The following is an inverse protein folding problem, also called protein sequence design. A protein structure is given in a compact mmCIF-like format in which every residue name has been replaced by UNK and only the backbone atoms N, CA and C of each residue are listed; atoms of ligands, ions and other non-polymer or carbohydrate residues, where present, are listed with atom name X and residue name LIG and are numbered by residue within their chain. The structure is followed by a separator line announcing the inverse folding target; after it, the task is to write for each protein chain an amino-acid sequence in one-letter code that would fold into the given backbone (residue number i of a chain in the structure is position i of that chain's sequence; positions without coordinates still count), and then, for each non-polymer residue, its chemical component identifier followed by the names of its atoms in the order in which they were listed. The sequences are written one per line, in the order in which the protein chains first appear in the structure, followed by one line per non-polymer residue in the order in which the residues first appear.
data_IF_019473531494
#
_entry.id   IF_019473531494
#
_cell.length_a   1.000
_cell.length_b   1.000
_cell.length_c   1.000
_cell.angle_alpha   90.00
_cell.angle_beta   90.00
_cell.angle_gamma   90.00
#
_symmetry.space_group_name_H-M   'P 1'
#
loop_
_entity.id
_entity.type
_entity.pdbx_description
1 polymer ?
#
# COMPACT_ATOMS: atom_id res chain seq x y z
N UNK A 1 20.50 -21.84 18.36
CA UNK A 1 21.24 -21.17 16.75
C UNK A 1 20.91 -19.51 17.32
N UNK A 2 22.43 -18.98 17.55
CA UNK A 2 22.10 -17.44 17.82
C UNK A 2 21.78 -16.16 17.13
N UNK A 3 20.92 -17.00 15.75
CA UNK A 3 20.83 -16.03 14.72
C UNK A 3 19.18 -15.95 14.52
N UNK A 4 18.68 -17.44 15.13
CA UNK A 4 17.12 -17.65 15.16
C UNK A 4 16.34 -17.14 16.24
N UNK A 5 15.33 -16.31 16.18
CA UNK A 5 14.18 -16.70 16.89
C UNK A 5 13.42 -17.60 17.41
N UNK A 6 12.67 -18.40 16.11
CA UNK A 6 11.87 -19.23 16.35
C UNK A 6 12.48 -20.64 15.29
N UNK A 7 11.67 -21.25 15.33
CA UNK A 7 11.91 -22.35 13.99
C UNK A 7 10.41 -23.16 14.32
N UNK A 8 9.98 -23.49 12.93
CA UNK A 8 8.80 -24.07 12.95
C UNK A 8 9.52 -25.11 11.73
N UNK A 9 9.08 -26.13 11.65
CA UNK A 9 9.10 -27.41 10.83
C UNK A 9 7.04 -28.03 10.48
N UNK A 10 7.30 -27.87 9.94
CA UNK A 10 5.86 -28.83 9.00
C UNK A 10 5.18 -28.77 7.92
N UNK A 11 4.35 -28.68 7.03
CA UNK A 11 3.61 -28.70 6.18
C UNK A 11 3.03 -27.53 5.67
N UNK A 12 3.45 -26.25 5.55
CA UNK A 12 3.02 -24.81 5.23
C UNK A 12 3.52 -24.22 4.43
N UNK A 13 2.06 -24.06 3.73
CA UNK A 13 1.66 -22.98 2.48
C UNK A 13 1.98 -22.06 2.64
N UNK A 14 2.37 -21.54 3.70
CA UNK A 14 2.69 -19.90 3.75
C UNK A 14 3.49 -18.89 2.84
N UNK A 15 4.39 -19.65 1.76
CA UNK A 15 5.05 -18.81 0.93
C UNK A 15 3.94 -17.94 -0.26
N UNK A 16 4.48 -16.71 -0.22
CA UNK A 16 3.90 -15.54 -1.38
C UNK A 16 3.68 -16.41 -2.91
N UNK A 17 4.51 -17.24 -3.04
CA UNK A 17 4.49 -17.81 -4.53
C UNK A 17 4.66 -19.24 -4.23
N UNK A 18 3.81 -20.01 -3.36
CA UNK A 18 3.35 -21.37 -3.15
C UNK A 18 2.40 -21.29 -3.72
N UNK A 19 1.36 -22.03 -4.37
CA UNK A 19 0.21 -22.49 -4.71
C UNK A 19 -0.27 -23.03 -3.70
N UNK A 20 -1.09 -22.52 -2.39
CA UNK A 20 -1.52 -22.95 -1.71
C UNK A 20 -2.64 -24.67 -1.91
N UNK A 21 -2.47 -25.29 -0.90
CA UNK A 21 -3.93 -26.46 -0.80
C UNK A 21 -5.04 -25.79 -1.10
N UNK A 22 -5.92 -25.11 -1.77
CA UNK A 22 -6.81 -24.95 -2.55
C UNK A 22 -7.29 -25.85 -1.87
N UNK A 23 -8.84 -25.60 -1.27
CA UNK A 23 -10.08 -26.61 -0.73
C UNK A 23 -11.12 -26.13 -1.50
N UNK A 24 -12.40 -26.92 -2.20
CA UNK A 24 -13.42 -26.15 -2.95
C UNK A 24 -14.78 -26.49 -1.70
N UNK A 25 -15.03 -25.50 -1.14
CA UNK A 25 -16.19 -26.11 -0.20
C UNK A 25 -17.25 -26.02 -1.03
N UNK A 26 -18.54 -27.35 -1.39
CA UNK A 26 -19.30 -27.01 -2.03
C UNK A 26 -20.46 -26.86 -1.14
N UNK A 27 -21.02 -27.25 0.25
CA UNK A 27 -21.64 -27.27 0.99
C UNK A 27 -21.06 -27.19 2.46
N UNK A 28 -22.27 -26.42 3.05
CA UNK A 28 -21.88 -25.97 4.62
C UNK A 28 -23.35 -25.46 5.21
N UNK A 29 -23.32 -25.32 6.18
CA UNK A 29 -24.64 -24.41 7.23
C UNK A 29 -25.14 -23.10 7.09
N UNK A 30 -26.29 -23.41 6.41
CA UNK A 30 -26.56 -21.92 5.99
C UNK A 30 -26.46 -21.24 4.76
N UNK A 31 -25.94 -22.54 3.66
CA UNK A 31 -26.10 -22.06 2.28
C UNK A 31 -27.01 -21.94 1.96
N UNK A 32 -27.50 -20.59 1.22
CA UNK A 32 -28.44 -20.21 0.33
C UNK A 32 -28.82 -21.15 -1.33
N UNK A 33 -29.64 -21.14 -1.55
CA UNK A 33 -29.95 -21.58 -2.69
C UNK A 33 -29.51 -21.04 -3.80
N UNK A 34 -28.28 -22.07 -4.92
CA UNK A 34 -27.75 -21.05 -5.91
C UNK A 34 -26.45 -20.50 -5.68
N UNK A 35 -25.90 -20.39 -4.57
CA UNK A 35 -24.36 -20.24 -3.97
C UNK A 35 -23.85 -21.32 -4.69
N UNK A 36 -22.56 -20.49 -5.57
CA UNK A 36 -21.32 -21.49 -5.90
C UNK A 36 -20.51 -22.24 -5.01
N UNK A 37 -19.78 -22.87 -5.26
CA UNK A 37 -18.58 -23.26 -4.58
C UNK A 37 -17.55 -22.64 -4.15
N UNK A 38 -16.95 -22.41 -2.82
CA UNK A 38 -15.68 -21.42 -2.65
C UNK A 38 -14.67 -22.06 -2.43
N UNK A 39 -13.73 -21.54 -3.10
CA UNK A 39 -12.21 -22.28 -3.09
C UNK A 39 -11.68 -21.38 -1.58
N UNK A 40 -11.12 -22.19 -0.92
CA UNK A 40 -10.62 -21.46 0.26
C UNK A 40 -8.96 -22.17 0.42
N UNK A 41 -8.00 -21.37 0.77
CA UNK A 41 -6.70 -21.91 0.62
C UNK A 41 -6.69 -22.53 2.57
N UNK A 42 -5.99 -23.56 2.60
CA UNK A 42 -6.04 -24.42 3.65
C UNK A 42 -4.57 -24.34 4.19
N UNK A 43 -4.10 -23.71 5.63
CA UNK A 43 -3.31 -23.24 6.32
C UNK A 43 -3.07 -24.64 7.52
N UNK A 44 -1.67 -25.15 7.31
CA UNK A 44 -1.67 -26.03 8.10
C UNK A 44 -0.43 -26.26 9.19
N UNK A 45 -1.43 -27.03 10.50
CA UNK A 45 -0.24 -26.68 11.32
C UNK A 45 -0.82 -25.62 12.14
N UNK A 46 -1.85 -25.15 12.96
CA UNK A 46 -2.66 -24.07 12.92
C UNK A 46 -2.33 -23.25 14.42
N UNK A 47 -2.12 -24.08 15.08
CA UNK A 47 -1.40 -23.83 16.65
C UNK A 47 -0.28 -23.14 16.45
N UNK A 48 0.54 -23.67 16.02
CA UNK A 48 2.16 -23.17 15.73
C UNK A 48 2.08 -22.04 14.67
N UNK A 49 1.42 -21.78 13.47
CA UNK A 49 1.30 -20.80 12.47
C UNK A 49 0.67 -19.84 12.96
N UNK A 50 -0.28 -19.94 14.16
CA UNK A 50 -1.03 -18.92 14.60
C UNK A 50 -0.19 -17.79 15.55
N UNK A 51 0.70 -18.56 16.55
CA UNK A 51 1.70 -17.96 17.12
C UNK A 51 3.38 -17.48 16.36
N UNK A 52 3.36 -18.30 15.77
CA UNK A 52 4.41 -17.84 14.44
C UNK A 52 4.38 -16.32 14.10
N UNK A 53 3.30 -16.10 13.23
CA UNK A 53 2.66 -15.41 12.61
C UNK A 53 2.22 -14.09 13.69
N UNK A 54 1.84 -14.16 14.98
CA UNK A 54 1.73 -13.41 15.85
C UNK A 54 -0.39 -12.87 15.42
N UNK A 55 -0.92 -14.14 14.83
CA UNK A 55 -2.50 -13.98 14.11
C UNK A 55 -3.37 -13.51 15.58
N UNK A 56 -4.23 -12.52 15.31
CA UNK A 56 -5.17 -12.45 16.16
C UNK A 56 -6.34 -13.34 16.03
N UNK A 57 -6.54 -13.69 16.96
CA UNK A 57 -7.98 -14.91 17.14
C UNK A 57 -9.27 -13.60 17.68
N UNK A 58 -9.86 -13.36 16.81
CA UNK A 58 -11.25 -12.55 17.35
C UNK A 58 -12.18 -12.71 17.77
N UNK A 59 -12.63 -14.01 17.78
CA UNK A 59 -13.91 -15.12 18.53
C UNK A 59 -13.67 -16.81 18.37
N UNK A 60 -14.11 -17.10 19.26
CA UNK A 60 -14.02 -18.67 19.30
C UNK A 60 -12.99 -19.16 20.14
N UNK A 61 -12.19 -20.59 19.64
CA UNK A 61 -11.57 -21.38 20.49
C UNK A 61 -9.89 -21.74 19.89
N UNK A 62 -9.11 -21.63 19.93
CA UNK A 62 -7.93 -22.17 19.05
C UNK A 62 -8.08 -23.72 18.81
N UNK A 63 -7.95 -24.53 17.59
CA UNK A 63 -8.21 -25.79 17.39
C UNK A 63 -6.91 -26.17 18.11
N UNK A 64 -7.12 -27.54 18.98
CA UNK A 64 -5.79 -28.09 19.81
C UNK A 64 -5.77 -29.18 18.80
N UNK A 65 -4.23 -29.44 18.40
CA UNK A 65 -3.94 -30.69 17.72
C UNK A 65 -4.26 -31.91 17.53
N UNK A 66 -5.46 -32.37 18.60
CA UNK A 66 -6.04 -33.44 18.45
C UNK A 66 -7.22 -33.67 18.33
N UNK A 67 -7.84 -32.60 17.84
CA UNK A 67 -8.87 -32.23 17.30
C UNK A 67 -9.23 -32.27 15.49
N UNK A 68 -9.43 -33.89 15.52
CA UNK A 68 -9.34 -34.01 13.86
C UNK A 68 -10.54 -33.50 13.29
N UNK A 69 -11.83 -32.68 13.19
CA UNK A 69 -13.11 -32.37 12.89
C UNK A 69 -13.60 -30.83 12.80
N UNK A 70 -12.23 -29.98 13.66
CA UNK A 70 -12.31 -28.67 14.32
C UNK A 70 -11.36 -27.69 13.17
N UNK A 71 -11.92 -26.79 12.74
CA UNK A 71 -11.44 -25.53 11.95
C UNK A 71 -11.39 -24.69 12.30
N UNK A 72 -10.77 -23.17 12.02
CA UNK A 72 -10.56 -21.98 12.29
C UNK A 72 -10.66 -21.28 10.89
N UNK A 73 -10.83 -20.36 10.68
CA UNK A 73 -11.52 -19.47 9.38
C UNK A 73 -10.60 -18.17 9.64
N UNK A 74 -10.63 -17.57 8.34
CA UNK A 74 -10.74 -15.71 8.29
C UNK A 74 -12.12 -15.24 8.24
N UNK A 75 -12.10 -13.37 8.76
CA UNK A 75 -13.00 -12.70 8.18
C UNK A 75 -13.46 -13.26 6.54
N UNK A 76 -12.53 -12.43 5.34
CA UNK A 76 -12.69 -13.01 4.41
C UNK A 76 -13.36 -14.35 3.94
N UNK A 77 -13.31 -15.15 4.82
CA UNK A 77 -14.09 -16.33 4.27
C UNK A 77 -15.52 -16.97 5.17
N UNK A 78 -15.66 -15.65 5.71
CA UNK A 78 -17.16 -15.74 6.65
C UNK A 78 -18.32 -14.78 5.46
N UNK A 79 -17.19 -13.82 5.06
CA UNK A 79 -18.09 -13.01 3.92
C UNK A 79 -18.13 -13.62 2.53
N UNK A 80 -17.33 -14.42 2.58
CA UNK A 80 -17.66 -15.36 0.93
C UNK A 80 -18.62 -16.95 1.37
N UNK A 81 -18.55 -16.93 2.71
CA UNK A 81 -19.43 -17.72 3.12
C UNK A 81 -21.01 -17.04 3.08
N UNK A 82 -20.87 -16.19 3.26
CA UNK A 82 -22.45 -15.45 3.59
C UNK A 82 -22.93 -15.73 5.13
N UNK A 83 -22.04 -16.26 6.23
CA UNK A 83 -22.48 -16.82 7.50
C UNK A 83 -22.88 -15.36 8.36
N UNK A 84 -23.65 -14.96 9.15
CA UNK A 84 -23.56 -14.38 10.27
C UNK A 84 -23.07 -14.65 11.65
N UNK A 85 -23.34 -16.11 11.65
CA UNK A 85 -22.92 -16.51 13.43
C UNK A 85 -22.11 -18.08 12.42
N UNK A 86 -20.98 -17.95 12.25
CA UNK A 86 -20.05 -19.20 11.74
C UNK A 86 -19.47 -19.95 13.20
N UNK A 87 -19.34 -19.29 14.41
CA UNK A 87 -19.10 -20.68 15.35
C UNK A 87 -20.40 -21.75 15.62
N UNK A 88 -19.60 -22.83 15.38
CA UNK A 88 -20.40 -23.95 15.69
C UNK A 88 -21.27 -24.38 14.22
N UNK A 89 -21.22 -24.15 13.56
CA UNK A 89 -21.28 -24.60 12.28
C UNK A 89 -20.64 -25.07 11.33
N UNK A 90 -20.78 -25.86 10.60
CA UNK A 90 -20.00 -26.85 9.61
C UNK A 90 -20.07 -26.70 8.52
N UNK A 91 -18.65 -26.60 7.51
CA UNK A 91 -18.58 -27.03 6.21
C UNK A 91 -17.77 -28.53 6.02
N UNK A 92 -18.71 -28.74 4.81
CA UNK A 92 -18.87 -29.71 4.28
C UNK A 92 -17.85 -30.22 2.96
N UNK A 93 -16.57 -31.06 3.07
CA UNK A 93 -15.72 -31.42 2.33
C UNK A 93 -15.42 -33.01 2.34
N UNK A 94 -15.65 -33.61 1.13
CA UNK A 94 -15.27 -34.82 0.76
C UNK A 94 -15.87 -36.12 1.88
N UNK A 95 -17.36 -35.44 2.28
CA UNK A 95 -18.31 -36.25 3.28
C UNK A 95 -17.70 -36.37 4.59
N UNK A 96 -16.72 -35.04 4.80
CA UNK A 96 -16.53 -35.07 6.41
C UNK A 96 -17.24 -33.90 6.68
N UNK A 97 -17.62 -33.19 7.74
CA UNK A 97 -18.26 -32.56 8.25
C UNK A 97 -17.37 -31.86 9.29
N UNK A 98 -16.84 -30.42 8.93
CA UNK A 98 -16.10 -29.70 9.97
C UNK A 98 -16.48 -28.59 10.21
N UNK A 99 -16.13 -28.73 11.98
CA UNK A 99 -16.90 -27.66 12.86
C UNK A 99 -16.17 -26.27 12.95
N UNK A 100 -16.56 -25.42 12.58
CA UNK A 100 -15.96 -24.14 13.07
C UNK A 100 -15.99 -24.06 14.12
N UNK A 101 -14.31 -23.63 14.88
CA UNK A 101 -14.58 -23.08 16.49
C UNK A 101 -13.66 -21.48 16.97
N UNK A 102 -13.49 -21.23 15.58
CA UNK A 102 -12.05 -20.09 15.87
C UNK A 102 -12.45 -19.20 14.67
N UNK A 103 -12.79 -17.84 14.73
CA UNK A 103 -12.46 -16.85 13.66
C UNK A 103 -10.84 -16.57 13.88
N UNK A 104 -10.15 -15.76 13.16
CA UNK A 104 -9.34 -14.96 12.87
C UNK A 104 -9.09 -13.94 11.88
N UNK A 105 -8.44 -12.90 12.78
CA UNK A 105 -8.71 -11.68 11.57
C UNK A 105 -7.61 -11.72 10.58
N UNK A 106 -8.53 -11.28 9.39
CA UNK A 106 -7.93 -11.11 7.97
C UNK A 106 -5.98 -11.24 8.38
N UNK A 107 -5.31 -11.65 6.97
CA UNK A 107 -3.68 -11.20 7.09
C UNK A 107 -3.17 -11.49 5.71
N UNK A 108 -2.55 -11.17 5.02
CA UNK A 108 -1.70 -11.42 4.07
C UNK A 108 -1.00 -12.34 3.92
N UNK A 109 -1.10 -13.18 2.71
CA UNK A 109 0.46 -13.93 2.76
C UNK A 109 0.65 -13.66 1.21
N UNK A 110 0.48 -13.06 0.98
CA UNK A 110 -0.15 -12.06 -0.72
C UNK A 110 0.42 -10.86 -0.77
N UNK A 111 0.53 -10.26 -2.03
CA UNK A 111 0.78 -8.71 -1.90
C UNK A 111 -0.52 -7.83 -1.71
N UNK A 112 0.26 -6.85 -0.62
CA UNK A 112 -1.33 -6.17 -0.15
C UNK A 112 -1.78 -5.62 -1.44
N UNK A 113 -1.45 -5.62 -2.04
CA UNK A 113 -2.15 -5.27 -3.81
C UNK A 113 -3.59 -6.16 -3.93
N UNK A 114 -2.96 -7.52 -3.36
CA UNK A 114 -4.47 -8.28 -3.56
C UNK A 114 -5.36 -8.67 -2.73
N UNK A 115 -6.61 -9.22 -2.55
CA UNK A 115 -7.60 -9.07 -1.98
C UNK A 115 -6.84 -10.23 -0.97
N UNK A 116 -7.88 -10.31 0.40
CA UNK A 116 -7.41 -11.45 1.46
C UNK A 116 -8.51 -13.05 1.11
N UNK A 117 -7.77 -13.48 0.59
CA UNK A 117 -8.24 -14.47 0.35
C UNK A 117 -8.76 -15.48 1.56
N UNK A 118 -9.90 -16.06 1.34
CA UNK A 118 -10.76 -17.07 2.24
C UNK A 118 -9.80 -18.05 3.05
N UNK A 119 -9.13 -18.45 4.14
CA UNK A 119 -8.40 -19.33 4.67
C UNK A 119 -9.22 -20.01 5.44
N UNK A 120 -8.61 -21.76 5.22
CA UNK A 120 -9.13 -22.24 6.41
C UNK A 120 -7.86 -23.06 7.22
N UNK A 121 -7.33 -23.13 8.59
CA UNK A 121 -6.75 -23.45 9.62
C UNK A 121 -7.19 -24.73 9.81
N UNK A 122 -6.21 -25.85 9.63
CA UNK A 122 -6.32 -27.18 10.19
C UNK A 122 -5.21 -27.95 10.58
N UNK A 123 -5.61 -28.80 11.08
CA UNK A 123 -4.56 -29.57 12.24
C UNK A 123 -3.82 -30.41 11.08
N UNK A 124 -2.71 -30.85 11.58
CA UNK A 124 -1.82 -31.35 10.99
C UNK A 124 -2.29 -33.05 11.12
N UNK A 125 -3.17 -33.39 12.04
CA UNK A 125 -3.82 -35.09 12.02
C UNK A 125 -4.62 -35.18 11.02
N UNK A 126 -5.61 -34.32 10.74
CA UNK A 126 -6.62 -34.18 9.42
C UNK A 126 -6.28 -34.88 8.51
N UNK A 127 -4.52 -34.28 8.11
CA UNK A 127 -4.31 -34.63 6.58
C UNK A 127 -3.65 -36.05 6.31
N UNK A 128 -2.63 -36.69 7.48
CA UNK A 128 -2.57 -38.26 7.75
C UNK A 128 -3.72 -39.15 7.93
N UNK A 129 -5.02 -38.83 8.07
CA UNK A 129 -6.19 -39.03 8.18
C UNK A 129 -6.74 -39.24 6.47
N UNK A 130 -6.32 -38.15 5.97
CA UNK A 130 -7.14 -38.26 5.03
C UNK A 130 -6.39 -38.45 3.57
N UNK A 131 -6.03 -39.18 3.58
CA UNK A 131 -4.79 -40.13 2.33
C UNK A 131 -4.48 -38.92 1.66
N UNK A 132 -4.03 -37.65 1.68
CA UNK A 132 -3.51 -36.72 1.04
C UNK A 132 -2.09 -36.82 1.25
N UNK A 133 -1.63 -37.09 -0.10
CA UNK A 133 0.05 -37.10 -0.17
C UNK A 133 0.50 -35.49 0.26
N UNK A 134 0.98 -35.64 1.47
CA UNK A 134 1.83 -34.43 1.98
C UNK A 134 2.77 -34.27 1.09
N UNK A 135 2.72 -32.86 0.45
CA UNK A 135 3.54 -32.17 -0.52
C UNK A 135 5.34 -31.75 0.22
N UNK A 136 6.04 -31.23 -0.17
CA UNK A 136 7.69 -31.39 0.21
C UNK A 136 7.14 -30.41 1.63
N UNK A 137 7.77 -30.62 2.51
CA UNK A 137 7.81 -30.05 3.61
C UNK A 137 8.50 -28.68 3.62
N UNK A 138 7.96 -27.94 4.15
CA UNK A 138 8.97 -26.52 4.47
C UNK A 138 9.27 -26.28 6.08
N UNK A 139 10.23 -25.31 6.41
CA UNK A 139 10.36 -25.19 7.47
C UNK A 139 10.49 -23.66 7.40
N UNK A 140 9.91 -23.00 8.38
CA UNK A 140 9.76 -21.90 8.56
C UNK A 140 11.12 -21.22 9.45
N UNK A 141 11.38 -20.66 9.09
CA UNK A 141 12.56 -19.61 9.95
C UNK A 141 12.75 -18.28 10.67
N UNK A 142 12.08 -17.80 11.97
CA UNK A 142 11.75 -16.60 12.23
C UNK A 142 13.60 -15.84 12.81
N UNK A 143 14.19 -15.15 11.80
CA UNK A 143 15.80 -14.59 12.52
C UNK A 143 15.65 -13.43 13.00
N UNK A 144 16.22 -12.66 13.68
CA UNK A 144 17.14 -11.46 13.76
C UNK A 144 17.07 -10.77 13.00
N UNK A 145 16.82 -9.37 12.60
CA UNK A 145 16.64 -8.48 11.94
C UNK A 145 18.73 -8.24 11.24
N UNK A 146 18.68 -8.24 9.99
CA UNK A 146 20.23 -7.93 9.72
C UNK A 146 21.21 -9.21 9.73
N UNK A 147 20.53 -10.08 10.08
CA UNK A 147 21.17 -11.70 10.16
C UNK A 147 20.63 -12.48 9.16
N UNK A 148 20.13 -12.38 7.66
CA UNK A 148 19.24 -12.76 6.81
C UNK A 148 21.16 -13.76 6.31
N UNK A 149 22.23 -12.80 6.06
CA UNK A 149 23.27 -13.48 5.08
C UNK A 149 23.85 -14.57 6.04
N UNK A 150 23.96 -14.12 7.78
CA UNK A 150 24.51 -14.92 8.39
C UNK A 150 23.70 -17.08 8.52
N UNK A 151 22.74 -16.49 8.70
CA UNK A 151 21.38 -17.85 8.64
C UNK A 151 21.77 -18.52 7.51
N UNK A 152 21.41 -17.31 5.91
CA UNK A 152 21.78 -18.37 4.93
C UNK A 152 22.81 -18.97 4.45
N UNK A 153 24.25 -18.42 5.02
CA UNK A 153 25.55 -19.58 4.69
C UNK A 153 25.45 -20.37 5.64
N UNK A 154 24.69 -20.25 7.29
CA UNK A 154 24.70 -21.50 8.15
C UNK A 154 24.17 -22.66 7.45
N UNK A 155 22.97 -22.36 6.75
CA UNK A 155 22.15 -23.59 6.27
C UNK A 155 22.58 -24.02 5.40
N UNK A 156 22.89 -23.27 4.35
CA UNK A 156 24.43 -23.79 2.91
C UNK A 156 25.00 -24.99 3.51
N UNK A 157 25.59 -24.27 4.51
CA UNK A 157 26.80 -25.63 5.29
C UNK A 157 25.79 -26.59 5.44
N UNK A 158 25.04 -26.50 6.44
CA UNK A 158 24.24 -28.02 6.99
C UNK A 158 24.15 -28.40 5.81
N UNK A 159 23.39 -27.66 4.83
CA UNK A 159 22.95 -29.19 3.68
C UNK A 159 23.72 -29.12 2.74
N UNK A 160 24.70 -28.60 2.50
CA UNK A 160 25.76 -29.21 1.66
C UNK A 160 26.98 -30.21 2.00
N UNK A 161 27.14 -30.10 3.87
CA UNK A 161 28.11 -31.38 4.53
C UNK A 161 26.86 -32.24 5.34
N UNK A 162 25.83 -31.99 5.21
CA UNK A 162 25.15 -32.70 6.30
C UNK A 162 23.62 -33.78 5.46
N UNK A 163 23.72 -33.39 4.11
CA UNK A 163 22.11 -33.68 3.84
C UNK A 163 22.61 -33.21 2.27
N UNK A 164 23.74 -33.96 1.40
CA UNK A 164 24.45 -33.34 0.07
C UNK A 164 23.57 -33.54 -0.95
N UNK A 165 22.12 -35.19 -0.29
CA UNK A 165 21.65 -35.05 -1.51
C UNK A 165 20.27 -34.44 -1.88
N UNK A 166 20.14 -33.59 -0.48
CA UNK A 166 18.40 -33.32 -0.39
C UNK A 166 18.64 -31.77 -1.46
N UNK A 167 17.89 -31.66 -2.02
CA UNK A 167 17.28 -30.06 -3.02
C UNK A 167 16.38 -29.42 -2.29
N UNK A 168 17.15 -28.76 -1.80
CA UNK A 168 16.51 -27.35 -0.97
C UNK A 168 15.97 -26.16 -1.82
N UNK A 169 15.22 -25.11 -1.70
CA UNK A 169 15.20 -23.98 -1.98
C UNK A 169 14.93 -22.90 -0.36
N UNK A 170 15.46 -22.16 -0.55
CA UNK A 170 15.87 -20.99 0.62
C UNK A 170 15.27 -19.76 -0.12
N UNK A 171 14.10 -18.85 0.29
CA UNK A 171 13.56 -17.98 0.31
C UNK A 171 13.49 -16.68 1.94
N UNK A 172 13.67 -15.70 1.50
CA UNK A 172 13.73 -14.36 2.27
C UNK A 172 12.13 -13.89 2.33
N UNK A 173 11.56 -13.86 3.06
CA UNK A 173 9.75 -13.53 2.83
C UNK A 173 9.61 -12.12 2.88
N UNK A 174 10.95 -11.60 3.26
CA UNK A 174 11.00 -10.01 3.18
C UNK A 174 11.64 -9.34 1.88
N UNK A 175 12.36 -10.16 1.38
CA UNK A 175 13.03 -9.73 -0.41
C UNK A 175 11.65 -10.51 -0.89
N UNK A 176 11.17 -11.21 -1.25
CA UNK A 176 9.83 -11.66 -2.21
C UNK A 176 9.20 -10.26 -1.42
N UNK A 177 8.74 -10.05 -0.89
CA UNK A 177 7.54 -8.90 -0.50
C UNK A 177 8.40 -7.50 -1.10
N UNK A 178 9.72 -7.48 -1.00
CA UNK A 178 9.93 -6.43 -1.48
C UNK A 178 10.12 -6.29 -2.92
N UNK A 179 9.84 -7.77 -3.58
CA UNK A 179 10.12 -7.63 -4.77
C UNK A 179 8.58 -7.43 -5.68
N UNK A 180 7.70 -7.84 -4.76
CA UNK A 180 6.11 -7.37 -4.81
C UNK A 180 5.68 -6.05 -5.31
N UNK A 181 6.98 -5.18 -4.21
CA UNK A 181 6.46 -3.88 -4.18
C UNK A 181 7.61 -2.98 -5.06
N UNK A 182 8.72 -3.27 -5.56
CA UNK A 182 9.29 -3.00 -6.72
C UNK A 182 8.61 -1.81 -7.81
N UNK A 183 7.29 -2.94 -8.47
CA UNK A 183 6.67 -2.50 -9.28
C UNK A 183 5.83 -1.09 -8.78
N UNK A 184 5.34 -1.06 -7.57
CA UNK A 184 5.35 0.65 -7.04
C UNK A 184 6.01 1.08 -7.20
N UNK A 185 7.22 0.86 -6.16
CA UNK A 185 8.34 1.82 -5.89
C UNK A 185 8.76 2.77 -7.30
N UNK A 186 8.43 2.09 -8.13
CA UNK A 186 9.11 2.69 -9.70
C UNK A 186 7.67 3.12 -10.35
N UNK A 187 6.59 2.84 -10.39
CA UNK A 187 5.74 4.13 -10.75
C UNK A 187 5.48 5.31 -10.15
N UNK A 188 5.95 5.47 -8.21
CA UNK A 188 6.43 6.23 -7.81
C UNK A 188 7.29 7.00 -7.82
N UNK A 189 8.26 6.68 -8.29
CA UNK A 189 9.64 7.57 -8.78
C UNK A 189 9.25 8.20 -10.07
N UNK A 190 8.79 7.74 -10.91
CA UNK A 190 7.81 7.88 -12.47
C UNK A 190 7.19 8.87 -11.92
N UNK A 191 6.18 8.83 -11.40
CA UNK A 191 4.97 10.08 -10.74
C UNK A 191 5.94 11.40 -10.27
N UNK A 192 6.66 10.90 -9.21
CA UNK A 192 7.50 12.56 -8.92
C UNK A 192 8.23 12.95 -9.70
N UNK A 193 8.84 12.44 -10.54
CA UNK A 193 9.44 12.80 -11.74
C UNK A 193 8.85 13.68 -12.45
N UNK A 194 8.06 13.07 -13.04
CA UNK A 194 6.91 13.63 -13.83
C UNK A 194 6.43 14.89 -13.03
N UNK A 195 5.80 15.10 -11.86
CA UNK A 195 5.42 15.80 -10.88
C UNK A 195 6.40 16.97 -11.13
N UNK A 196 7.55 17.13 -11.37
CA UNK A 196 8.33 17.62 -11.04
C UNK A 196 8.72 18.52 -11.75
N UNK A 197 8.73 17.91 -12.82
CA UNK A 197 8.95 18.00 -14.58
C UNK A 197 7.43 18.75 -14.68
N UNK A 198 6.32 18.69 -14.62
CA UNK A 198 5.21 20.04 -14.49
C UNK A 198 5.04 21.03 -13.61
N UNK A 199 5.84 20.86 -12.54
CA UNK A 199 5.97 22.02 -11.52
C UNK A 199 7.03 22.80 -12.09
N UNK A 200 7.92 22.80 -12.56
CA UNK A 200 8.78 23.61 -13.45
C UNK A 200 8.22 24.20 -14.47
N UNK A 201 7.87 23.59 -15.66
CA UNK A 201 6.89 23.87 -16.52
C UNK A 201 6.31 25.50 -16.05
N UNK A 202 5.14 24.74 -15.16
CA UNK A 202 4.06 25.98 -14.40
C UNK A 202 4.79 27.01 -14.18
N UNK A 203 6.13 26.67 -13.55
CA UNK A 203 7.02 27.83 -12.68
C UNK A 203 7.38 28.81 -13.72
N UNK A 204 7.86 28.37 -14.67
CA UNK A 204 8.58 29.12 -16.14
C UNK A 204 7.27 29.84 -16.62
N UNK A 205 6.11 29.25 -16.95
CA UNK A 205 4.67 29.82 -17.85
C UNK A 205 4.76 30.65 -16.78
N UNK A 206 4.51 30.64 -15.32
CA UNK A 206 4.05 31.85 -14.18
C UNK A 206 4.86 33.07 -14.68
N UNK A 207 6.05 32.91 -14.08
CA UNK A 207 7.12 33.24 -14.68
C UNK A 207 7.25 34.48 -15.41
N UNK A 208 7.01 33.91 -16.87
CA UNK A 208 7.03 34.56 -18.48
C UNK A 208 6.03 35.22 -18.47
N UNK A 209 4.44 34.96 -17.66
CA UNK A 209 3.04 36.02 -17.84
C UNK A 209 3.46 37.00 -16.78
N UNK A 210 4.15 36.89 -15.61
CA UNK A 210 4.08 37.98 -14.63
C UNK A 210 4.96 38.86 -15.48
N UNK A 211 6.27 38.36 -16.14
CA UNK A 211 7.30 39.40 -16.87
C UNK A 211 6.65 40.32 -17.63
N UNK A 212 5.80 40.05 -18.44
CA UNK A 212 4.79 40.32 -19.89
C UNK A 212 4.11 41.15 -19.29
N UNK A 213 3.37 40.56 -17.67
CA UNK A 213 2.25 42.19 -17.49
C UNK A 213 3.31 42.78 -16.84
N UNK A 214 4.32 42.50 -15.94
CA UNK A 214 4.80 43.94 -15.97
C UNK A 214 5.58 44.51 -16.72
N UNK A 215 6.30 44.09 -17.76
CA UNK A 215 6.34 45.10 -19.17
C UNK A 215 4.81 46.27 -19.43
N UNK A 216 4.17 45.06 -19.96
CA UNK A 216 2.36 46.11 -20.09
C UNK A 216 2.16 47.02 -19.25
N UNK A 217 1.94 46.86 -17.79
CA UNK A 217 1.96 48.04 -16.89
C UNK A 217 3.34 48.79 -16.18
N UNK A 218 4.16 48.70 -16.91
CA UNK A 218 5.47 49.32 -16.98
C UNK A 218 5.52 50.86 -16.61
N UNK A 219 4.52 51.55 -17.35
CA UNK A 219 3.98 53.07 -16.95
C UNK A 219 3.34 53.10 -16.03
N UNK A 220 2.76 52.41 -15.38
CA UNK A 220 1.31 52.44 -14.27
C UNK A 220 2.55 52.48 -12.89
N UNK A 221 3.43 51.45 -13.53
CA UNK A 221 4.08 51.48 -11.89
C UNK A 221 4.89 52.12 -11.96
N UNK A 222 5.49 52.83 -12.71
CA UNK A 222 6.17 53.87 -12.55
C UNK A 222 5.69 55.39 -11.88
N UNK A 223 3.87 55.80 -12.54
CA UNK A 223 3.61 56.26 -11.99
C UNK A 223 3.36 55.97 -10.65
N UNK A 224 2.93 55.07 -10.33
CA UNK A 224 2.46 54.99 -8.56
C UNK A 224 3.66 55.33 -8.07
N UNK A 225 5.17 54.63 -8.59
CA UNK A 225 6.35 54.64 -7.61
C UNK A 225 6.41 56.42 -7.36
N UNK A 226 6.67 57.15 -8.85
CA UNK A 226 7.07 58.88 -7.88
C UNK A 226 5.56 59.05 -7.25
N UNK A 227 4.22 58.84 -7.22
CA UNK A 227 3.36 59.23 -5.85
C UNK A 227 3.69 58.35 -5.50
N UNK A 228 5.10 57.60 -4.87
CA UNK A 228 5.23 57.19 -3.39
C UNK A 228 4.61 55.81 -2.65
N UNK A 229 3.96 54.99 -3.66
CA UNK A 229 4.14 53.58 -3.56
C UNK A 229 4.89 52.77 -3.01
N UNK A 230 5.30 52.29 -2.12
CA UNK A 230 5.68 51.48 -1.56
C UNK A 230 5.84 49.87 -2.98
N UNK A 231 6.89 49.55 -2.60
CA UNK A 231 7.32 47.78 -3.19
C UNK A 231 6.42 47.23 -2.74
N UNK A 232 6.20 46.72 -2.18
CA UNK A 232 5.05 45.97 -1.01
C UNK A 232 4.07 46.03 -1.92
N UNK A 233 3.36 47.87 -2.37
CA UNK A 233 2.13 47.47 -2.28
C UNK A 233 1.87 47.29 -4.12
N UNK A 234 2.59 47.44 -5.10
CA UNK A 234 2.92 46.89 -6.39
C UNK A 234 2.68 45.57 -6.64
N UNK A 235 3.80 44.93 -5.39
CA UNK A 235 4.29 43.28 -5.47
C UNK A 235 2.08 42.80 -4.78
N UNK A 236 2.12 43.67 -3.91
CA UNK A 236 0.60 43.29 -2.93
C UNK A 236 -0.84 42.84 -4.53
N UNK A 237 -0.31 43.79 -5.55
CA UNK A 237 -1.15 44.25 -6.43
C UNK A 237 -1.44 42.86 -7.83
N UNK A 238 0.08 42.26 -7.96
CA UNK A 238 0.28 40.82 -8.92
C UNK A 238 -0.14 39.96 -7.80
N UNK A 239 0.30 39.43 -6.65
CA UNK A 239 -0.13 38.62 -5.81
C UNK A 239 -1.80 38.03 -5.73
N UNK A 240 -2.23 39.62 -5.78
CA UNK A 240 -3.61 39.63 -5.71
C UNK A 240 -4.46 38.24 -6.93
N UNK A 241 -3.58 39.25 -7.96
CA UNK A 241 -4.41 38.46 -9.21
C UNK A 241 -3.92 37.21 -9.72
N UNK A 242 -2.86 37.08 -9.25
CA UNK A 242 -2.55 35.64 -9.46
C UNK A 242 -2.83 34.46 -8.65
N UNK A 243 -3.59 34.59 -7.21
CA UNK A 243 -3.89 34.13 -5.91
C UNK A 243 -5.60 33.89 -6.50
N UNK A 244 -6.33 35.25 -7.12
CA UNK A 244 -7.21 34.64 -7.65
C UNK A 244 -7.61 33.28 -8.78
N UNK A 245 -6.50 33.62 -9.68
CA UNK A 245 -6.16 32.62 -10.74
C UNK A 245 -6.13 31.01 -10.05
N UNK A 246 -5.08 31.38 -9.01
CA UNK A 246 -4.82 29.76 -8.30
C UNK A 246 -5.72 29.66 -7.52
N UNK A 247 -7.08 30.60 -6.96
CA UNK A 247 -8.08 29.73 -6.35
C UNK A 247 -8.80 29.27 -7.00
N UNK A 248 -9.07 30.02 -8.13
CA UNK A 248 -10.09 29.49 -9.72
C UNK A 248 -9.91 27.75 -10.30
N UNK A 249 -8.38 27.91 -10.46
CA UNK A 249 -7.55 26.62 -10.95
C UNK A 249 -7.84 25.89 -9.68
N UNK A 250 -7.73 25.52 -8.49
CA UNK A 250 -7.67 24.77 -7.39
C UNK A 250 -8.64 24.51 -7.39
N UNK A 251 -9.92 25.30 -7.59
CA UNK A 251 -11.60 24.97 -7.26
C UNK A 251 -12.00 23.63 -8.24
N UNK A 252 -11.39 23.38 -9.19
CA UNK A 252 -11.40 22.93 -10.93
C UNK A 252 -10.27 21.49 -10.57
N UNK A 253 -9.00 21.96 -9.93
CA UNK A 253 -7.97 20.46 -9.95
C UNK A 253 -8.19 19.81 -8.86
N UNK A 254 -8.73 20.53 -8.00
CA UNK A 254 -9.19 19.60 -6.85
C UNK A 254 -9.82 18.32 -6.67
N UNK A 255 -11.45 18.71 -6.82
CA UNK A 255 -12.29 17.72 -7.51
C UNK A 255 -12.01 16.60 -8.53
N UNK A 256 -11.30 17.20 -9.43
CA UNK A 256 -10.99 15.90 -10.27
C UNK A 256 -9.78 15.51 -10.12
N UNK A 257 -8.94 15.77 -9.14
CA UNK A 257 -7.42 14.81 -9.09
C UNK A 257 -7.83 14.20 -7.72
N UNK A 258 -9.17 14.51 -7.26
CA UNK A 258 -9.82 13.55 -5.94
C UNK A 258 -10.23 12.58 -6.61
N UNK A 259 -11.41 12.85 -7.64
CA UNK A 259 -12.15 11.38 -8.51
C UNK A 259 -11.22 10.78 -9.05
N UNK A 260 -10.11 11.06 -9.34
CA UNK A 260 -8.87 10.41 -10.27
C UNK A 260 -8.05 9.11 -9.06
N UNK A 261 -7.80 10.04 -7.76
CA UNK A 261 -7.24 9.65 -6.86
C UNK A 261 -8.25 8.20 -6.41
N UNK A 262 -9.19 8.50 -5.95
CA UNK A 262 -10.19 7.34 -5.24
C UNK A 262 -10.03 6.72 -6.81
N UNK A 263 -11.12 6.65 -7.49
CA UNK A 263 -10.87 5.19 -8.82
C UNK A 263 -9.29 4.82 -9.01
N UNK A 264 -7.94 4.99 -8.66
CA UNK A 264 -6.97 4.29 -8.89
C UNK A 264 -7.11 3.84 -7.49
N UNK A 265 -7.01 4.22 -6.18
CA UNK A 265 -7.54 3.54 -4.94
C UNK A 265 -8.29 2.60 -4.86
N UNK A 266 -9.17 2.76 -5.46
CA UNK A 266 -10.11 1.63 -5.79
C UNK A 266 -9.66 0.18 -6.56
N UNK A 267 -8.65 0.29 -6.91
CA UNK A 267 -7.45 -1.04 -7.32
C UNK A 267 -6.50 -1.74 -6.24
N UNK A 268 -6.82 -0.39 -5.08
CA UNK A 268 -6.38 -1.48 -3.60
C UNK A 268 -7.17 -1.93 -2.70
N UNK A 269 -6.90 -3.02 -2.08
CA UNK A 269 -7.68 -3.51 -0.50
C UNK A 269 -7.55 -2.88 -0.24
N UNK A 270 -6.09 -2.53 0.70
CA UNK A 270 -6.03 -1.69 1.67
C UNK A 270 -5.85 0.01 1.39
N UNK A 271 -7.25 0.75 1.47
CA UNK A 271 -7.18 1.78 0.93
C UNK A 271 -6.78 2.69 2.36
N UNK A 272 -5.89 3.68 1.86
CA UNK A 272 -5.76 5.16 2.69
C UNK A 272 -6.18 6.36 2.47
N UNK A 273 -7.11 6.14 3.74
CA UNK A 273 -8.01 7.88 3.73
C UNK A 273 -7.56 8.70 3.15
N UNK A 274 -7.70 9.70 1.78
CA UNK A 274 -7.38 10.37 1.20
C UNK A 274 -7.45 11.75 2.67
N UNK A 275 -6.59 12.35 3.19
CA UNK A 275 -6.73 13.15 4.20
C UNK A 275 -6.70 14.62 3.27
N UNK A 276 -7.45 16.15 4.10
CA UNK A 276 -7.94 16.73 3.50
C UNK A 276 -6.54 18.03 3.33
N UNK A 277 -5.56 17.46 4.37
CA UNK A 277 -4.12 18.31 4.82
C UNK A 277 -3.57 18.22 3.54
N UNK A 278 -3.26 17.00 2.88
CA UNK A 278 -2.30 16.99 1.30
C UNK A 278 -2.92 17.87 0.01
N UNK A 279 -4.12 18.36 0.16
CA UNK A 279 -4.27 19.59 -0.52
C UNK A 279 -4.12 20.82 0.00
N UNK A 280 -4.22 20.87 1.03
CA UNK A 280 -3.41 22.46 1.56
C UNK A 280 -2.14 22.46 1.93
N UNK A 281 -1.50 21.15 1.33
CA UNK A 281 -0.15 21.03 1.53
C UNK A 281 0.59 21.54 -0.10
N UNK A 282 -0.41 20.96 -1.28
CA UNK A 282 0.15 21.16 -2.22
C UNK A 282 -0.42 22.44 -2.55
N UNK A 283 -1.31 22.98 -2.31
CA UNK A 283 -1.72 24.27 -2.23
C UNK A 283 -0.98 25.55 -1.77
N UNK A 284 -0.06 25.40 -0.91
CA UNK A 284 0.58 26.04 0.10
C UNK A 284 2.32 25.67 -1.07
N UNK A 285 2.42 24.96 -1.18
CA UNK A 285 3.85 24.64 -1.91
C UNK A 285 3.41 25.79 -3.49
N UNK A 286 2.38 25.43 -4.28
CA UNK A 286 2.45 26.06 -5.41
C UNK A 286 2.03 27.60 -5.13
N UNK A 287 1.72 28.48 -4.22
CA UNK A 287 1.47 29.17 -3.45
C UNK A 287 2.88 30.06 -3.39
N UNK A 288 3.60 29.31 -2.31
CA UNK A 288 5.30 29.52 -2.34
C UNK A 288 5.93 29.83 -3.93
N UNK A 289 5.82 28.81 -4.42
CA UNK A 289 6.21 29.10 -6.43
C UNK A 289 5.73 30.80 -6.44
N UNK A 290 4.71 30.57 -6.52
CA UNK A 290 4.27 31.91 -7.29
C UNK A 290 5.19 33.08 -6.56
N UNK A 291 4.59 33.12 -5.12
CA UNK A 291 5.50 34.44 -4.38
C UNK A 291 6.66 34.55 -4.80
N UNK A 292 7.18 33.69 -5.03
CA UNK A 292 8.85 33.33 -4.99
C UNK A 292 8.99 34.10 -7.03
N UNK A 293 8.75 33.84 -7.72
CA UNK A 293 8.55 33.76 -8.80
C UNK A 293 8.17 35.43 -9.09
N UNK A 294 6.97 35.84 -8.62
CA UNK A 294 6.63 37.36 -8.55
C UNK A 294 7.58 38.01 -7.91
N UNK A 295 7.82 38.15 -6.44
CA UNK A 295 8.38 38.09 -5.58
C UNK A 295 9.98 38.79 -6.47
N UNK A 296 10.57 38.32 -7.18
CA UNK A 296 11.86 38.36 -7.81
C UNK A 296 11.46 39.31 -8.94
N UNK A 297 10.72 38.75 -9.77
CA UNK A 297 10.31 39.89 -11.01
C UNK A 297 9.91 41.17 -10.86
N UNK A 298 9.04 41.45 -9.68
CA UNK A 298 8.81 42.51 -8.75
C UNK A 298 9.71 43.35 -8.70
N UNK A 299 10.42 43.07 -7.97
CA UNK A 299 11.74 42.99 -7.32
C UNK A 299 12.56 43.99 -8.35
N UNK A 300 12.70 43.55 -9.38
CA UNK A 300 14.02 43.35 -10.23
C UNK A 300 12.87 44.65 -11.26
N UNK A 301 11.95 44.75 -11.62
CA UNK A 301 11.31 45.64 -12.38
C UNK A 301 11.37 47.47 -11.30
N UNK A 302 11.00 46.88 -10.12
CA UNK A 302 11.03 48.13 -9.31
C UNK A 302 12.26 48.59 -8.90
N UNK A 303 13.12 48.17 -9.38
CA UNK A 303 14.88 48.31 -9.32
C UNK A 303 15.06 49.31 -10.33
N UNK A 304 14.69 49.54 -11.48
CA UNK A 304 14.58 50.19 -12.45
C UNK A 304 14.47 51.73 -12.41
N UNK A 305 15.07 52.36 -12.75
CA UNK A 305 14.87 54.02 -12.74
C UNK A 305 13.45 54.37 -13.26
N UNK A 306 12.73 55.46 -12.68
CA UNK A 306 11.66 55.68 -13.31
C UNK A 306 11.90 56.91 -14.39
N UNK A 307 12.55 57.19 -14.34
CA UNK A 307 13.18 58.44 -15.10
C UNK A 307 13.49 58.08 -17.22
N UNK A 308 14.25 56.66 -16.99
CA UNK A 308 14.23 56.62 -17.66
C UNK A 308 13.24 55.57 -18.91
N UNK A 309 12.25 54.83 -18.01
CA UNK A 309 11.41 54.45 -17.98
C UNK A 309 10.30 55.64 -18.87
N UNK A 310 9.83 56.55 -18.66
CA UNK A 310 8.92 57.95 -18.81
C UNK A 310 9.67 58.52 -20.42
N UNK A 311 10.72 58.45 -20.68
CA UNK A 311 11.67 58.85 -21.27
C UNK A 311 11.92 58.22 -22.16
N UNK A 312 11.74 57.34 -22.68
CA UNK A 312 12.07 55.84 -23.79
C UNK A 312 10.86 55.54 -24.55
N UNK A 313 10.30 57.07 -25.40
CA UNK A 313 9.41 56.79 -26.89
C UNK A 313 10.62 57.96 -27.82
#
# INVERSE_FOLDING_TARGET
FSCTKEVITGHCCLLPKSSGFSQSFKNWDGKEDGMKSIDMLSLWNCEKIVSFYNLQLLEGEMVKPTETNKIMINESAIKALGMSEPIGKKLYLDNRAWTITGIIKDFHITAPTEPVQPYTLITEDILKNSGFSIGKGQILIKFHDGKWKELKNRIDSIFTYEYPEVRYKLYNTEEEYTDYLKSEDALIKLLSFIAIVCMLIAAFGIFSLVTLSCEQRRKEIAVRKVNGAAIKDILLMFVKEYMLLLIIASVIAFPVGYVLMKCWLENYVERTVISAWIYFAIFGGIMIVIFACIGWRVWQAARQNPAEVIKSE
#
